data_IF_540218413987
#
_entry.id   IF_540218413987
#
_cell.length_a   1.000
_cell.length_b   1.000
_cell.length_c   1.000
_cell.angle_alpha   90.00
_cell.angle_beta   90.00
_cell.angle_gamma   90.00
#
_symmetry.space_group_name_H-M   'P 1'
#
loop_
_entity.id
_entity.type
_entity.pdbx_description
1 polymer ?
#
# COMPACT_ATOMS: atom_id res chain seq x y z
N UNK A 1 -12.99 -34.44 18.62
CA UNK A 1 -11.68 -33.59 17.70
C UNK A 1 -11.67 -32.48 18.46
N UNK A 2 -10.32 -31.72 18.48
CA UNK A 2 -10.22 -30.86 18.61
C UNK A 2 -10.33 -29.71 17.37
N UNK A 3 -11.06 -28.63 16.82
CA UNK A 3 -11.34 -28.14 16.16
C UNK A 3 -10.20 -26.43 15.85
N UNK A 4 -9.61 -26.78 14.43
CA UNK A 4 -8.80 -26.29 14.72
C UNK A 4 -9.33 -24.89 14.61
N UNK A 5 -8.84 -23.78 15.47
CA UNK A 5 -9.38 -22.54 15.30
C UNK A 5 -8.01 -22.12 14.88
N UNK A 6 -8.51 -21.57 13.48
CA UNK A 6 -7.52 -20.79 12.92
C UNK A 6 -7.80 -20.98 11.61
N UNK A 7 -7.32 -19.79 11.14
CA UNK A 7 -7.23 -19.20 9.67
C UNK A 7 -8.46 -20.30 8.35
N UNK A 8 -10.11 -19.82 9.07
CA UNK A 8 -11.35 -20.35 8.54
C UNK A 8 -11.08 -20.57 6.89
N UNK A 9 -10.54 -19.08 6.38
CA UNK A 9 -10.77 -19.54 4.66
C UNK A 9 -9.42 -19.65 4.29
N UNK A 10 -8.28 -19.95 5.06
CA UNK A 10 -6.97 -20.26 4.48
C UNK A 10 -5.92 -19.18 3.46
N UNK A 11 -6.38 -17.99 4.07
CA UNK A 11 -6.20 -16.81 4.01
C UNK A 11 -4.12 -16.81 4.64
N UNK A 12 -3.55 -16.38 3.41
CA UNK A 12 -2.15 -16.11 3.20
C UNK A 12 -1.71 -14.78 3.92
N UNK A 13 -1.96 -13.56 3.05
CA UNK A 13 -1.86 -12.18 3.25
C UNK A 13 -2.87 -11.72 2.35
N UNK A 14 -2.66 -9.97 2.96
CA UNK A 14 -3.83 -9.08 2.15
C UNK A 14 -2.76 -9.00 0.24
N UNK A 15 -4.11 -9.31 -0.28
CA UNK A 15 -3.74 -9.25 -2.12
C UNK A 15 -3.24 -8.17 -2.51
N UNK A 16 -4.35 -7.19 -2.32
CA UNK A 16 -4.53 -5.49 -2.84
C UNK A 16 -5.44 -5.12 -1.84
N UNK A 17 -5.28 -3.47 -2.58
CA UNK A 17 -6.44 -2.14 -1.66
C UNK A 17 -6.94 -2.19 -3.02
N UNK A 18 -8.46 -1.75 -3.50
CA UNK A 18 -8.62 -0.66 -4.47
C UNK A 18 -9.47 0.84 -3.88
N UNK A 19 -8.78 1.50 -4.58
CA UNK A 19 -9.27 2.95 -4.36
C UNK A 19 -9.47 3.36 -5.44
N UNK A 20 -10.51 4.60 -5.42
CA UNK A 20 -11.31 5.22 -6.31
C UNK A 20 -10.88 6.43 -6.46
N UNK A 21 -10.25 6.65 -7.68
CA UNK A 21 -10.12 8.62 -8.34
C UNK A 21 -10.38 8.99 -8.89
N UNK A 22 -10.37 10.44 -8.70
CA UNK A 22 -10.97 11.13 -9.76
C UNK A 22 -9.52 11.69 -10.60
N UNK A 23 -8.67 11.17 -10.56
CA UNK A 23 -7.52 11.29 -11.58
C UNK A 23 -6.29 10.28 -11.56
N UNK A 24 -6.52 9.05 -12.37
CA UNK A 24 -5.22 8.53 -12.82
C UNK A 24 -3.98 8.56 -12.61
N UNK A 25 -3.61 10.13 -13.05
CA UNK A 25 -2.26 10.44 -13.44
C UNK A 25 -1.70 10.89 -11.97
N UNK A 26 -2.77 11.95 -11.75
CA UNK A 26 -2.45 12.23 -10.10
C UNK A 26 -2.58 11.23 -9.14
N UNK A 27 -2.92 10.21 -9.14
CA UNK A 27 -2.85 8.82 -8.11
C UNK A 27 -1.71 8.33 -8.39
N UNK A 28 -1.47 8.42 -9.25
CA UNK A 28 -0.36 7.03 -10.13
C UNK A 28 0.79 7.60 -9.26
N UNK A 29 1.10 8.95 -10.18
CA UNK A 29 2.59 10.22 -9.32
C UNK A 29 2.41 10.29 -8.04
N UNK A 30 1.43 10.06 -6.98
CA UNK A 30 1.47 10.27 -5.38
C UNK A 30 2.05 8.91 -5.14
N UNK A 31 1.23 7.46 -5.32
CA UNK A 31 1.29 6.08 -5.03
C UNK A 31 2.92 5.63 -5.05
N UNK A 32 3.37 6.09 -6.47
CA UNK A 32 4.52 6.05 -6.99
C UNK A 32 6.06 6.69 -6.36
N UNK A 33 5.30 8.33 -6.22
CA UNK A 33 6.99 9.08 -5.82
C UNK A 33 6.54 9.20 -4.49
N UNK A 34 5.64 9.35 -4.15
CA UNK A 34 5.27 9.64 -2.27
C UNK A 34 5.57 8.49 -1.54
N UNK A 35 5.32 7.47 -2.25
CA UNK A 35 4.86 6.00 -1.80
C UNK A 35 5.98 4.93 -2.33
N UNK A 36 6.24 5.36 -3.27
CA UNK A 36 7.46 4.08 -3.63
C UNK A 36 6.56 2.62 -4.40
N UNK A 37 5.31 2.91 -4.86
CA UNK A 37 4.89 2.05 -5.43
C UNK A 37 5.00 1.57 -7.10
N UNK A 38 5.50 0.89 -7.47
CA UNK A 38 5.44 0.71 -9.40
C UNK A 38 4.08 0.22 -10.03
N UNK A 39 3.72 1.14 -11.07
CA UNK A 39 2.97 0.18 -12.44
C UNK A 39 3.24 -0.70 -12.62
N UNK A 40 2.24 -1.95 -12.77
CA UNK A 40 2.40 -3.18 -13.37
C UNK A 40 1.37 -3.56 -14.52
N UNK A 41 1.58 -4.39 -15.25
CA UNK A 41 0.72 -4.59 -15.89
C UNK A 41 -0.97 -4.91 -16.01
N UNK A 42 -1.72 -4.34 -16.83
CA UNK A 42 -2.97 -5.01 -16.22
C UNK A 42 -3.83 -5.79 -17.44
N UNK A 43 -4.59 -6.78 -17.28
CA UNK A 43 -5.30 -7.79 -17.73
C UNK A 43 -5.97 -6.45 -18.72
N UNK A 44 -5.70 -7.60 -20.33
CA UNK A 44 -6.55 -5.98 -21.56
C UNK A 44 -8.09 -6.51 -21.48
N UNK A 45 -8.57 -7.36 -20.59
CA UNK A 45 -9.87 -7.29 -20.42
C UNK A 45 -10.55 -6.53 -19.80
N UNK A 46 -10.05 -5.58 -19.08
CA UNK A 46 -10.96 -4.41 -18.37
C UNK A 46 -10.59 -3.25 -19.32
N UNK A 47 -12.22 -3.15 -19.95
CA UNK A 47 -12.79 -1.69 -20.29
C UNK A 47 -12.35 -0.42 -19.54
N UNK A 48 -12.67 -0.25 -18.08
CA UNK A 48 -12.46 0.80 -17.52
C UNK A 48 -11.52 1.49 -17.21
N UNK A 49 -11.34 2.86 -17.27
CA UNK A 49 -10.23 3.36 -16.99
C UNK A 49 -9.32 3.46 -15.71
N UNK A 50 -8.42 2.54 -15.92
CA UNK A 50 -7.57 2.16 -14.32
C UNK A 50 -6.30 1.40 -14.48
N UNK A 51 -5.41 1.56 -13.29
CA UNK A 51 -4.20 1.29 -13.32
C UNK A 51 -3.82 0.51 -12.08
N UNK A 52 -2.81 -0.67 -12.04
CA UNK A 52 -2.35 -1.37 -11.16
C UNK A 52 -1.46 -0.82 -10.71
N UNK A 53 -0.99 -0.97 -9.15
CA UNK A 53 0.59 -0.63 -8.74
C UNK A 53 1.23 -2.15 -7.52
N UNK A 54 1.98 -2.16 -7.56
CA UNK A 54 2.55 -2.86 -6.62
C UNK A 54 3.69 -2.31 -5.41
N UNK A 55 3.86 -2.77 -4.58
CA UNK A 55 4.44 -2.30 -3.64
C UNK A 55 4.99 -2.76 -2.21
N UNK A 56 5.45 -2.88 -1.61
CA UNK A 56 6.02 -3.40 0.18
C UNK A 56 4.81 -4.95 0.29
N UNK A 57 4.88 -5.76 -0.30
CA UNK A 57 4.29 -6.87 -0.61
C UNK A 57 2.95 -7.16 -1.12
N UNK A 58 1.74 -5.71 -1.36
CA UNK A 58 0.89 -5.46 -1.39
C UNK A 58 0.55 -4.98 -2.59
N UNK A 59 -1.31 -4.87 -4.03
CA UNK A 59 -1.17 -4.19 -4.85
C UNK A 59 -2.01 -2.92 -4.41
N UNK A 60 -2.07 -2.21 -5.40
CA UNK A 60 -3.03 -1.01 -4.93
C UNK A 60 -4.13 -0.99 -6.70
N UNK A 61 -5.30 -1.15 -6.68
CA UNK A 61 -6.07 -0.97 -7.81
C UNK A 61 -6.62 0.24 -7.77
N UNK A 62 -6.02 1.59 -8.55
CA UNK A 62 -6.80 2.66 -8.96
C UNK A 62 -7.97 2.53 -9.94
N UNK A 63 -8.83 2.91 -9.86
CA UNK A 63 -10.65 2.90 -10.40
C UNK A 63 -10.74 4.60 -10.78
N UNK A 64 -10.59 5.21 -11.83
CA UNK A 64 -11.17 6.20 -12.06
C UNK A 64 -12.35 6.02 -11.98
N UNK A 65 -13.05 7.06 -11.48
CA UNK A 65 -14.65 7.45 -11.67
C UNK A 65 -14.66 8.28 -12.48
N UNK A 66 -16.18 7.97 -13.27
CA UNK A 66 -16.66 8.53 -14.29
C UNK A 66 -16.84 10.15 -13.49
N UNK A 67 -17.81 10.14 -12.30
CA UNK A 67 -18.22 11.41 -12.18
C UNK A 67 -17.45 11.60 -11.13
N UNK A 68 -16.60 12.88 -10.77
CA UNK A 68 -15.86 13.20 -9.52
C UNK A 68 -16.43 14.12 -8.65
N UNK A 69 -17.76 14.54 -9.00
CA UNK A 69 -18.88 15.17 -7.78
C UNK A 69 -19.66 14.14 -6.64
N UNK A 70 -19.19 12.57 -7.52
CA UNK A 70 -19.79 11.99 -6.11
C UNK A 70 -19.13 10.92 -5.54
N UNK A 71 -17.28 11.97 -5.51
CA UNK A 71 -16.98 11.23 -4.68
C UNK A 71 -17.01 11.58 -3.26
N UNK A 72 -16.16 11.04 -2.09
CA UNK A 72 -16.42 11.59 -0.96
C UNK A 72 -15.64 12.82 -1.25
N UNK A 73 -15.94 14.13 -0.58
CA UNK A 73 -15.15 15.25 -0.35
C UNK A 73 -13.99 14.90 0.25
N UNK A 74 -12.65 15.20 0.04
CA UNK A 74 -11.43 15.56 1.25
C UNK A 74 -12.03 16.08 2.19
N UNK A 75 -12.06 15.57 3.39
CA UNK A 75 -12.11 16.66 4.89
C UNK A 75 -10.40 16.73 5.36
N UNK A 76 -11.05 17.29 6.37
CA UNK A 76 -9.65 17.23 7.71
C UNK A 76 -9.19 15.96 8.15
N UNK A 77 -8.01 15.74 8.13
CA UNK A 77 -6.72 15.09 8.31
C UNK A 77 -7.72 13.97 9.84
N UNK A 78 -8.06 13.44 10.02
CA UNK A 78 -8.72 12.67 11.05
C UNK A 78 -8.04 11.77 11.59
N UNK A 79 -7.14 11.42 12.47
CA UNK A 79 -6.44 10.05 12.97
C UNK A 79 -7.56 8.88 13.05
N UNK A 80 -8.77 9.09 13.58
CA UNK A 80 -9.65 8.27 13.97
C UNK A 80 -10.19 7.38 12.68
N UNK A 81 -10.20 8.19 11.55
CA UNK A 81 -10.38 7.69 10.02
C UNK A 81 -10.39 6.81 9.56
N UNK A 82 -10.83 5.96 8.65
CA UNK A 82 -10.56 4.73 7.79
C UNK A 82 -9.19 5.25 6.58
N UNK A 83 -7.92 4.40 7.18
CA UNK A 83 -7.11 4.11 6.71
C UNK A 83 -5.88 3.10 6.17
N UNK A 84 -5.01 3.07 5.15
CA UNK A 84 -4.11 1.74 5.07
C UNK A 84 -2.80 2.87 6.04
N UNK A 85 -2.34 1.00 6.71
CA UNK A 85 -0.67 2.05 7.61
C UNK A 85 0.39 1.08 6.83
N UNK A 86 1.75 2.39 7.05
CA UNK A 86 2.62 1.55 6.41
C UNK A 86 3.70 1.71 7.48
N UNK A 87 4.72 0.38 8.00
CA UNK A 87 5.63 0.72 8.47
C UNK A 87 6.76 1.38 8.19
N UNK A 88 7.38 1.58 8.78
CA UNK A 88 8.85 2.42 8.56
C UNK A 88 10.06 2.26 9.02
N UNK A 89 11.10 2.25 8.56
CA UNK A 89 12.42 2.44 9.45
C UNK A 89 12.80 3.78 10.19
N UNK A 90 12.13 4.79 9.81
CA UNK A 90 12.76 6.41 10.46
C UNK A 90 11.14 7.04 10.36
N UNK A 91 10.27 7.28 11.02
CA UNK A 91 9.38 8.60 11.34
C UNK A 91 9.82 9.95 11.13
N UNK A 92 10.56 10.09 11.82
CA UNK A 92 11.43 11.46 11.84
C UNK A 92 11.70 11.85 10.37
N UNK A 93 12.32 10.83 9.26
CA UNK A 93 12.63 11.05 7.74
C UNK A 93 11.30 11.01 7.09
N UNK A 94 10.64 9.96 7.34
CA UNK A 94 8.96 10.39 6.26
C UNK A 94 8.56 11.36 6.64
N UNK A 95 8.39 12.43 8.14
CA UNK A 95 8.28 13.47 8.46
C UNK A 95 8.87 14.83 7.68
N UNK A 96 10.07 14.56 7.73
CA UNK A 96 11.13 15.67 6.60
C UNK A 96 10.31 15.53 4.55
N UNK A 97 10.22 14.18 4.78
CA UNK A 97 10.04 14.01 3.22
C UNK A 97 8.62 14.65 3.14
N UNK A 98 7.85 14.13 3.64
CA UNK A 98 6.48 14.84 3.64
C UNK A 98 6.45 16.66 3.52
N UNK A 99 6.93 16.95 4.47
CA UNK A 99 7.13 18.78 4.61
C UNK A 99 8.08 18.69 3.36
N UNK A 100 9.36 18.47 2.49
CA UNK A 100 10.06 18.90 1.39
C UNK A 100 8.95 18.53 -0.05
N UNK A 101 8.03 18.16 0.25
CA UNK A 101 7.07 17.50 -1.07
C UNK A 101 5.77 18.74 -0.93
N UNK A 102 5.82 19.49 0.75
CA UNK A 102 4.59 19.99 0.61
C UNK A 102 3.74 19.45 1.00
N UNK A 103 3.08 18.23 1.35
CA UNK A 103 2.18 17.11 1.26
C UNK A 103 2.12 17.95 3.21
N UNK A 104 0.60 17.98 3.47
CA UNK A 104 -0.13 18.18 4.82
C UNK A 104 -0.13 16.83 5.44
N UNK A 105 0.19 16.67 6.95
CA UNK A 105 0.06 15.57 7.83
C UNK A 105 0.02 16.58 9.01
N UNK A 106 -0.63 15.16 9.78
CA UNK A 106 -0.72 15.30 11.44
C UNK A 106 0.10 14.13 12.28
N UNK A 107 0.54 14.67 13.25
CA UNK A 107 1.40 13.64 13.70
C UNK A 107 0.73 13.21 15.27
N UNK A 108 0.63 12.11 15.51
CA UNK A 108 0.35 11.48 16.86
C UNK A 108 1.08 10.61 17.90
N UNK A 109 1.41 10.65 18.80
CA UNK A 109 2.02 10.11 19.70
C UNK A 109 1.07 8.69 20.89
N UNK A 110 1.65 7.92 20.33
CA UNK A 110 0.39 6.64 21.44
C UNK A 110 2.06 5.95 22.36
N UNK A 111 0.91 6.08 23.81
CA UNK A 111 1.96 5.06 24.87
C UNK A 111 1.25 4.25 24.96
N UNK A 112 1.70 3.06 25.51
CA UNK A 112 1.28 1.46 25.66
C UNK A 112 2.23 1.15 26.37
N UNK A 113 1.80 0.62 27.89
CA UNK A 113 2.37 0.31 29.17
C UNK A 113 4.14 0.69 28.64
N UNK A 114 4.26 2.27 28.28
CA UNK A 114 5.90 2.65 28.33
C UNK A 114 6.57 2.52 27.38
N UNK A 115 5.76 1.77 25.93
CA UNK A 115 6.14 2.17 24.79
C UNK A 115 5.39 3.31 23.98
N UNK A 116 6.12 3.73 23.68
CA UNK A 116 5.90 5.20 22.11
C UNK A 116 6.05 4.45 21.24
N UNK A 117 5.23 4.60 20.32
CA UNK A 117 4.55 4.78 18.88
C UNK A 117 3.96 5.80 18.36
N UNK A 118 4.70 6.48 17.51
CA UNK A 118 4.50 7.39 16.47
C UNK A 118 3.80 7.08 15.00
N UNK A 119 2.84 7.92 14.46
CA UNK A 119 1.95 8.06 13.65
C UNK A 119 2.14 8.86 12.96
N UNK A 120 2.14 9.08 11.58
CA UNK A 120 1.97 9.96 10.96
C UNK A 120 0.64 9.73 10.02
N UNK A 121 -0.33 10.47 9.62
CA UNK A 121 -1.57 10.73 9.31
C UNK A 121 -1.48 12.06 7.88
N UNK A 122 -1.54 11.35 6.44
CA UNK A 122 -2.02 12.48 5.75
C UNK A 122 -2.64 11.59 4.37
N UNK A 123 -3.30 12.29 3.28
CA UNK A 123 -3.95 12.38 2.66
C UNK A 123 -3.55 12.12 1.18
N UNK A 124 -3.63 10.77 0.47
CA UNK A 124 -3.71 11.16 -1.30
C UNK A 124 -4.48 12.19 -1.82
N UNK A 125 -4.42 12.43 -3.23
CA UNK A 125 -5.10 13.25 -3.71
C UNK A 125 -6.68 13.28 -3.89
N UNK A 126 -7.10 12.10 -3.44
CA UNK A 126 -9.00 11.83 -3.66
C UNK A 126 -9.18 12.27 -2.08
N UNK A 127 -8.08 12.19 -1.16
CA UNK A 127 -8.75 12.13 0.96
C UNK A 127 -9.22 11.01 1.05
N UNK A 128 -7.83 9.97 0.81
CA UNK A 128 -7.84 8.20 1.11
C UNK A 128 -6.64 8.95 2.21
N UNK A 129 -6.83 8.23 3.42
CA UNK A 129 -6.10 8.16 4.52
C UNK A 129 -4.74 7.40 5.12
N UNK A 130 -3.88 7.84 4.70
CA UNK A 130 -2.40 6.83 5.06
C UNK A 130 -1.79 7.05 5.89
N UNK A 131 -1.66 6.15 6.39
CA UNK A 131 -1.11 6.57 7.89
C UNK A 131 0.64 6.00 7.88
N UNK A 132 1.40 6.58 8.32
CA UNK A 132 2.76 5.88 8.46
C UNK A 132 3.18 5.34 10.05
N UNK A 133 3.27 4.61 10.54
CA UNK A 133 3.40 3.97 12.02
C UNK A 133 4.92 3.41 12.15
N UNK A 134 5.41 3.55 13.66
CA UNK A 134 6.51 2.15 14.03
C UNK A 134 5.69 1.34 14.95
N UNK A 135 4.71 0.76 14.33
CA UNK A 135 3.66 0.20 15.18
C UNK A 135 4.39 -1.51 15.60
N UNK A 136 5.74 -1.88 14.75
CA UNK A 136 6.22 -3.03 15.32
C UNK A 136 6.84 -3.09 16.64
N UNK A 137 7.09 -1.93 17.16
CA UNK A 137 7.33 -2.13 18.85
C UNK A 137 6.68 -2.33 19.71
N UNK A 138 5.07 -2.58 19.43
CA UNK A 138 4.16 -3.39 20.01
C UNK A 138 4.15 -4.88 19.88
N UNK A 139 3.90 -5.29 20.71
CA UNK A 139 3.61 -6.67 21.24
C UNK A 139 2.28 -7.07 20.55
N UNK A 140 2.17 -8.09 19.46
CA UNK A 140 0.84 -8.46 19.19
C UNK A 140 0.15 -9.35 19.94
N UNK A 141 -0.78 -9.05 20.93
CA UNK A 141 -1.17 -10.04 22.10
C UNK A 141 -2.60 -10.42 21.58
N UNK A 142 -3.17 -11.36 21.02
CA UNK A 142 -4.31 -11.56 20.41
C UNK A 142 -5.45 -11.86 22.35
N UNK A 143 -6.26 -11.13 22.08
CA UNK A 143 -7.40 -11.08 23.26
C UNK A 143 -8.28 -12.61 23.40
N UNK A 144 -7.44 -13.58 23.08
CA UNK A 144 -7.88 -14.69 23.55
C UNK A 144 -8.41 -14.64 25.25
N UNK A 145 -9.96 -15.64 24.63
CA UNK A 145 -10.64 -15.77 26.25
C UNK A 145 -9.93 -16.45 27.20
N UNK A 146 -9.47 -16.46 27.66
CA UNK A 146 -8.56 -17.34 29.08
C UNK A 146 -8.99 -19.14 29.01
N UNK A 147 -8.91 -19.52 27.71
CA UNK A 147 -8.86 -21.20 28.13
C UNK A 147 -8.00 -21.35 27.03
N UNK A 148 -6.65 -21.53 27.33
CA UNK A 148 -5.44 -23.14 27.22
C UNK A 148 -4.35 -22.95 27.83
N UNK A 149 -4.91 -23.87 28.86
CA UNK A 149 -3.13 -24.14 29.30
C UNK A 149 -2.04 -24.55 29.06
N UNK A 150 -1.01 -24.11 29.11
CA UNK A 150 0.03 -24.61 28.86
C UNK A 150 0.01 -26.37 27.99
N UNK A 151 1.05 -26.19 27.42
CA UNK A 151 2.04 -27.45 26.83
C UNK A 151 3.23 -27.28 25.71
N UNK A 152 4.29 -26.97 26.18
CA UNK A 152 5.77 -27.61 25.56
C UNK A 152 5.72 -27.07 23.96
N UNK A 153 7.13 -26.37 23.86
CA UNK A 153 7.52 -26.35 22.75
C UNK A 153 8.03 -27.16 21.59
N UNK A 154 7.44 -27.06 20.40
CA UNK A 154 7.75 -27.51 19.45
C UNK A 154 8.03 -27.06 18.29
N UNK A 155 10.03 -27.03 18.11
CA UNK A 155 10.53 -26.12 17.14
C UNK A 155 10.13 -27.59 15.81
N UNK A 156 10.50 -26.92 14.55
CA UNK A 156 10.64 -27.76 13.00
C UNK A 156 10.00 -26.83 12.41
N UNK A 157 10.66 -27.44 11.18
CA UNK A 157 11.54 -26.61 10.51
C UNK A 157 11.28 -25.77 9.25
N UNK A 158 12.34 -25.15 8.80
CA UNK A 158 12.02 -24.41 7.17
C UNK A 158 11.76 -25.26 6.42
N UNK A 159 10.82 -25.23 5.56
CA UNK A 159 10.26 -25.60 4.70
C UNK A 159 10.21 -24.81 3.64
N UNK A 160 11.61 -24.72 2.55
CA UNK A 160 11.75 -23.71 1.45
C UNK A 160 11.11 -24.21 0.49
N UNK A 161 9.86 -22.96 -0.34
CA UNK A 161 9.45 -22.45 -1.47
C UNK A 161 9.40 -21.46 -1.37
N UNK A 162 10.42 -20.54 -1.53
CA UNK A 162 10.09 -19.12 -2.22
C UNK A 162 10.24 -19.61 -3.67
N UNK A 163 8.88 -19.49 -4.17
CA UNK A 163 9.09 -18.63 -5.74
C UNK A 163 8.94 -17.52 -5.97
N UNK A 164 9.60 -17.19 -5.88
CA UNK A 164 10.63 -15.51 -6.75
C UNK A 164 10.03 -16.16 -8.22
N UNK A 165 9.02 -15.13 -8.50
CA UNK A 165 9.18 -14.29 -10.28
C UNK A 165 10.17 -13.18 -9.91
N UNK A 166 11.25 -13.80 -10.42
CA UNK A 166 12.36 -13.04 -11.03
C UNK A 166 11.85 -12.23 -11.96
N UNK A 167 11.87 -10.88 -12.14
CA UNK A 167 12.00 -10.04 -13.54
C UNK A 167 13.68 -10.15 -13.69
N UNK A 168 14.15 -10.75 -14.67
CA UNK A 168 14.93 -10.30 -15.05
C UNK A 168 15.19 -9.16 -15.67
N UNK A 169 15.87 -8.01 -15.18
CA UNK A 169 16.42 -6.54 -15.06
C UNK A 169 17.72 -7.16 -15.39
N UNK A 170 17.83 -7.21 -17.06
CA UNK A 170 18.92 -7.33 -17.93
C UNK A 170 19.98 -5.90 -17.62
N UNK A 171 20.95 -6.24 -17.13
CA UNK A 171 21.67 -5.00 -16.89
C UNK A 171 22.55 -4.74 -18.55
N UNK A 172 22.04 -4.29 -19.68
CA UNK A 172 22.92 -3.09 -20.25
C UNK A 172 22.97 -1.85 -19.80
N UNK A 173 24.05 -1.77 -20.62
CA UNK A 173 24.57 0.06 -20.47
C UNK A 173 23.91 1.07 -21.29
N UNK A 174 23.38 1.88 -20.56
CA UNK A 174 22.45 2.93 -21.33
C UNK A 174 23.23 3.32 -22.77
N UNK A 175 21.89 3.16 -23.31
CA UNK A 175 22.01 3.35 -24.89
C UNK A 175 20.81 4.19 -24.98
N UNK A 176 21.30 5.53 -25.54
CA UNK A 176 19.84 6.67 -25.86
C UNK A 176 18.49 6.12 -26.63
N UNK A 177 17.47 5.90 -26.34
CA UNK A 177 16.56 5.58 -27.42
C UNK A 177 16.50 6.46 -27.95
N UNK A 178 16.10 6.62 -29.23
CA UNK A 178 15.57 7.06 -30.56
C UNK A 178 14.05 7.95 -30.21
N UNK A 179 13.82 9.07 -30.57
CA UNK A 179 12.46 9.55 -30.44
C UNK A 179 11.25 9.30 -30.83
N UNK A 180 11.33 8.07 -31.25
CA UNK A 180 9.94 7.34 -32.01
C UNK A 180 9.66 6.73 -31.31
N UNK A 181 9.91 5.99 -30.07
CA UNK A 181 9.05 5.17 -29.54
C UNK A 181 8.24 5.57 -28.26
N UNK A 182 8.24 6.94 -27.93
CA UNK A 182 7.46 7.28 -26.54
C UNK A 182 6.52 7.84 -27.35
N UNK A 183 6.22 7.92 -28.43
CA UNK A 183 4.84 8.12 -29.83
C UNK A 183 3.70 7.19 -29.17
N UNK A 184 4.52 5.76 -28.84
CA UNK A 184 3.29 4.70 -28.38
C UNK A 184 2.49 4.65 -27.16
N UNK A 185 2.87 5.94 -26.27
CA UNK A 185 1.96 5.77 -24.73
C UNK A 185 1.09 7.11 -25.00
N UNK A 186 0.87 7.49 -25.90
CA UNK A 186 -0.09 8.66 -26.27
C UNK A 186 -0.80 8.89 -26.95
N UNK A 187 -1.36 7.88 -28.07
CA UNK A 187 -2.25 8.21 -29.07
C UNK A 187 -2.88 7.32 -29.56
N UNK A 188 -4.96 7.10 -28.98
CA UNK A 188 -5.84 6.92 -29.92
C UNK A 188 -6.67 7.62 -29.29
N UNK A 189 -7.00 8.97 -29.73
CA UNK A 189 -8.05 9.30 -30.13
C UNK A 189 -8.25 9.30 -31.52
N UNK A 190 -9.67 9.42 -31.68
CA UNK A 190 -10.54 9.60 -33.13
C UNK A 190 -10.37 7.84 -33.90
N UNK A 191 -11.43 7.82 -34.55
CA UNK A 191 -11.96 6.87 -35.66
C UNK A 191 -12.90 5.86 -35.34
N UNK A 192 -14.14 6.30 -35.37
CA UNK A 192 -15.31 5.27 -35.77
C UNK A 192 -15.93 5.35 -34.38
#
# INVERSE_FOLDING_TARGET
MKGKTGNPLALTSLNHISLVCTSLEESIDFYKNVLGFVPVRRPRSFHFNGAWLFGHGIGIHLLQWEDPEKLPKKTEINPKGNHISFQCESIDAVEKKLTEMGIKYVRNLVEVEGIYVDQLFFHDPDGFMVEICNCDKLPVIPLVGEMASSSSLVASPLSSSLLFFIFVVSTTPLMKLPREEIDSIQDFESGY
#
